data_IF_494810616759
#
_entry.id   IF_494810616759
#
_cell.length_a   1.000
_cell.length_b   1.000
_cell.length_c   1.000
_cell.angle_alpha   90.00
_cell.angle_beta   90.00
_cell.angle_gamma   90.00
#
_symmetry.space_group_name_H-M   'P 1'
#
loop_
_entity.id
_entity.type
_entity.pdbx_description
1 polymer ?
#
# COMPACT_ATOMS: atom_id res chain seq x y z
N UNK A 1 11.60 13.09 0.83
CA UNK A 1 10.89 13.18 2.26
C UNK A 1 10.94 11.80 2.59
N UNK A 2 11.08 11.12 3.70
CA UNK A 2 11.05 9.98 4.10
C UNK A 2 9.46 9.61 4.55
N UNK A 3 9.35 8.24 3.87
CA UNK A 3 7.97 7.33 4.64
C UNK A 3 8.63 6.19 4.81
N UNK A 4 8.05 5.50 5.83
CA UNK A 4 7.79 4.34 6.45
C UNK A 4 6.92 3.25 5.73
N UNK A 5 6.83 2.29 5.16
CA UNK A 5 6.10 1.52 4.68
C UNK A 5 5.89 -0.04 5.67
N UNK A 6 5.29 -0.21 6.18
CA UNK A 6 5.42 -1.51 6.90
C UNK A 6 4.24 -2.24 5.94
N UNK A 7 5.13 -3.56 6.00
CA UNK A 7 4.43 -5.13 5.44
C UNK A 7 3.52 -6.13 6.29
N UNK A 8 2.73 -6.21 6.48
CA UNK A 8 2.40 -7.43 7.25
C UNK A 8 2.49 -8.64 6.50
N UNK A 9 2.44 -9.80 6.90
CA UNK A 9 2.64 -11.40 6.28
C UNK A 9 2.37 -11.53 5.15
N UNK A 10 1.20 -11.22 5.08
CA UNK A 10 0.36 -11.46 3.65
C UNK A 10 1.71 -10.90 2.24
N UNK A 11 1.90 -9.59 2.83
CA UNK A 11 2.72 -9.06 1.59
C UNK A 11 4.16 -9.39 2.09
N UNK A 12 4.68 -9.47 2.97
CA UNK A 12 5.86 -10.47 3.22
C UNK A 12 6.42 -11.15 1.77
N UNK A 13 5.29 -12.01 1.82
CA UNK A 13 5.86 -13.38 0.71
C UNK A 13 6.59 -12.66 -0.73
N UNK A 14 5.93 -10.82 -1.38
CA UNK A 14 6.46 -10.52 -2.36
C UNK A 14 7.50 -9.34 -1.87
N UNK A 15 7.78 -8.88 -0.61
CA UNK A 15 8.45 -8.05 -0.53
C UNK A 15 9.73 -8.38 0.36
N UNK A 16 9.82 -9.23 1.29
CA UNK A 16 10.61 -10.27 1.79
C UNK A 16 11.12 -9.31 3.08
N UNK A 17 10.71 -8.40 3.18
CA UNK A 17 11.16 -7.65 4.59
C UNK A 17 9.79 -6.75 5.31
N UNK A 18 10.05 -6.93 6.28
CA UNK A 18 8.87 -5.92 6.98
C UNK A 18 8.68 -4.85 7.07
N UNK A 19 9.70 -4.08 6.52
CA UNK A 19 9.61 -2.42 6.60
C UNK A 19 10.31 -2.31 6.16
N UNK A 20 10.43 -1.10 4.75
CA UNK A 20 11.20 -0.11 4.33
C UNK A 20 11.00 1.26 4.28
N UNK A 21 11.81 2.28 3.78
CA UNK A 21 12.00 3.50 4.04
C UNK A 21 12.01 3.63 2.44
N UNK A 22 10.92 4.68 1.87
CA UNK A 22 11.17 5.38 0.91
C UNK A 22 11.09 6.58 0.94
N UNK A 23 12.07 7.52 -0.11
CA UNK A 23 12.05 8.38 -0.87
C UNK A 23 11.33 9.61 -1.52
N UNK A 24 10.77 9.86 -1.10
CA UNK A 24 9.72 10.49 -2.26
C UNK A 24 10.10 12.63 -2.16
N UNK A 25 9.54 13.07 -3.30
CA UNK A 25 9.37 14.37 -3.40
C UNK A 25 8.43 14.97 -2.91
N UNK A 26 8.28 16.19 -1.98
CA UNK A 26 7.32 16.96 -1.69
C UNK A 26 6.03 17.18 -2.09
N UNK A 27 5.03 16.50 -1.78
CA UNK A 27 3.79 16.51 -2.21
C UNK A 27 3.63 15.69 -2.72
N UNK A 28 3.86 14.23 -2.86
CA UNK A 28 3.93 12.93 -3.01
C UNK A 28 3.00 12.96 -2.38
N UNK A 29 1.57 11.79 -3.46
CA UNK A 29 1.18 11.16 -2.25
C UNK A 29 0.95 9.68 -2.71
N UNK A 30 0.28 8.88 -1.81
CA UNK A 30 -0.09 7.47 -1.48
C UNK A 30 0.08 6.86 -2.67
N UNK A 31 -0.62 6.97 -3.91
CA UNK A 31 -0.42 6.70 -5.22
C UNK A 31 0.78 6.36 -5.72
N UNK A 32 1.67 8.01 -6.08
CA UNK A 32 2.64 7.70 -5.80
C UNK A 32 3.70 6.47 -5.18
N UNK A 33 3.23 6.27 -3.90
CA UNK A 33 4.11 5.41 -2.91
C UNK A 33 3.93 4.01 -3.89
N UNK A 34 2.38 3.87 -4.17
CA UNK A 34 2.41 2.40 -4.37
C UNK A 34 3.17 2.06 -5.82
N UNK A 35 3.21 3.10 -6.54
CA UNK A 35 3.70 3.05 -8.44
C UNK A 35 5.20 2.88 -7.53
N UNK A 36 5.70 3.40 -6.71
CA UNK A 36 7.29 3.40 -6.47
C UNK A 36 7.31 1.61 -6.17
N UNK A 37 6.61 1.29 -5.02
CA UNK A 37 7.03 0.06 -4.64
C UNK A 37 6.66 -1.25 -5.24
N UNK A 38 5.58 -1.09 -6.53
CA UNK A 38 5.48 -1.86 -7.29
C UNK A 38 6.53 -2.09 -8.37
N UNK A 39 7.27 -0.75 -8.62
CA UNK A 39 8.52 -0.69 -9.66
C UNK A 39 9.26 -1.61 -8.79
N UNK A 40 9.52 -1.55 -7.96
CA UNK A 40 10.47 -1.77 -6.49
C UNK A 40 10.38 -3.51 -6.78
N UNK A 41 9.35 -4.11 -5.64
CA UNK A 41 9.14 -5.56 -5.62
C UNK A 41 8.07 -6.13 -6.68
N UNK A 42 7.82 -5.63 -7.62
CA UNK A 42 7.82 -6.39 -9.00
C UNK A 42 5.87 -7.07 -9.13
N UNK A 43 5.73 -7.98 -9.86
CA UNK A 43 4.25 -8.12 -10.14
C UNK A 43 3.32 -8.51 -9.29
N UNK A 44 3.95 -9.72 -8.47
CA UNK A 44 3.61 -9.91 -7.24
C UNK A 44 2.68 -8.80 -6.66
N UNK A 45 3.08 -8.13 -5.93
CA UNK A 45 2.91 -6.85 -5.01
C UNK A 45 2.44 -5.80 -5.88
N UNK A 46 2.31 -5.91 -7.58
CA UNK A 46 1.35 -5.15 -8.44
C UNK A 46 0.35 -5.35 -8.41
N UNK A 47 -0.08 -6.60 -8.17
CA UNK A 47 -1.20 -7.81 -8.32
C UNK A 47 -2.01 -7.75 -6.97
N UNK A 48 -1.59 -7.22 -5.92
CA UNK A 48 -1.90 -7.18 -4.40
C UNK A 48 -2.93 -6.13 -4.40
N UNK A 49 -1.87 -4.76 -4.91
CA UNK A 49 -2.38 -3.65 -4.47
C UNK A 49 -3.45 -2.90 -5.87
N UNK A 50 -3.11 -3.17 -7.12
CA UNK A 50 -3.93 -2.34 -8.21
C UNK A 50 -5.29 -3.63 -8.62
N UNK A 51 -4.36 -5.14 -7.81
CA UNK A 51 -5.90 -5.90 -8.85
C UNK A 51 -6.88 -5.96 -8.28
N UNK A 52 -8.22 -5.31 -8.77
CA UNK A 52 -9.44 -5.33 -8.36
C UNK A 52 -9.75 -6.99 -7.93
N UNK A 53 -10.15 -7.93 -6.92
CA UNK A 53 -10.37 -9.35 -7.46
C UNK A 53 -11.83 -9.14 -7.57
N UNK A 54 -12.07 -8.91 -8.84
CA UNK A 54 -13.36 -8.94 -9.22
C UNK A 54 -14.57 -10.35 -8.82
N UNK A 55 -13.57 -11.35 -8.33
CA UNK A 55 -14.49 -12.52 -7.98
C UNK A 55 -14.48 -12.64 -6.67
N UNK A 56 -13.91 -11.78 -5.87
CA UNK A 56 -14.60 -11.67 -4.25
C UNK A 56 -14.45 -10.42 -3.72
N UNK A 57 -15.71 -9.60 -3.61
CA UNK A 57 -15.92 -8.45 -3.27
C UNK A 57 -15.67 -8.17 -1.57
N UNK A 58 -15.49 -9.30 -1.18
CA UNK A 58 -15.42 -9.23 0.05
C UNK A 58 -14.10 -8.89 1.02
N UNK A 59 -13.10 -8.94 -0.25
CA UNK A 59 -11.44 -9.38 0.28
C UNK A 59 -10.92 -8.29 -0.63
N UNK A 60 -10.49 -7.34 0.24
CA UNK A 60 -9.89 -6.16 -0.19
C UNK A 60 -8.20 -5.57 1.03
N UNK A 61 -7.17 -5.85 0.10
CA UNK A 61 -6.33 -5.14 0.56
C UNK A 61 -6.34 -3.94 0.91
N UNK A 62 -5.94 -3.36 2.56
CA UNK A 62 -6.23 -2.18 2.62
C UNK A 62 -4.68 -1.74 3.18
N UNK A 63 -4.59 -0.30 3.16
CA UNK A 63 -3.46 0.40 3.69
C UNK A 63 -4.14 1.43 4.12
N UNK A 64 -3.05 1.44 5.62
CA UNK A 64 -3.43 2.30 6.78
C UNK A 64 -2.43 3.50 6.22
N UNK A 65 -2.95 4.82 6.55
CA UNK A 65 -1.68 6.44 6.42
C UNK A 65 -2.13 6.85 7.33
N UNK A 66 -1.32 6.76 8.64
CA UNK A 66 -0.91 7.66 9.96
C UNK A 66 -2.06 7.24 10.52
N UNK A 67 -2.80 6.13 10.39
CA UNK A 67 -3.80 5.94 11.48
C UNK A 67 -5.57 5.93 10.90
N UNK A 68 -5.23 6.47 9.48
CA UNK A 68 -6.53 6.47 8.89
C UNK A 68 -6.28 4.89 7.72
N UNK A 69 -7.40 4.41 7.44
CA UNK A 69 -7.38 2.80 6.85
C UNK A 69 -8.71 3.26 5.58
N UNK A 70 -7.57 3.04 4.83
CA UNK A 70 -8.46 2.80 2.87
C UNK A 70 -8.14 1.37 2.25
N UNK A 71 -9.36 1.50 1.18
CA UNK A 71 -9.05 0.10 0.67
C UNK A 71 -8.59 -0.20 -0.35
N UNK A 72 -7.60 -0.79 -1.02
CA UNK A 72 -7.05 -0.83 -2.14
C UNK A 72 -8.01 -1.94 -3.35
N UNK A 73 -7.62 -1.38 -4.30
CA UNK A 73 -6.50 -0.10 -4.60
C UNK A 73 -7.78 1.15 -4.94
N UNK A 74 -6.92 1.93 -4.47
CA UNK A 74 -6.65 3.24 -3.76
C UNK A 74 -7.39 4.58 -5.13
N UNK A 75 -8.46 4.78 -5.04
CA UNK A 75 -9.38 5.53 -6.10
C UNK A 75 -8.54 6.93 -5.91
N UNK A 76 -8.55 7.39 -7.39
CA UNK A 76 -8.13 9.11 -7.14
C UNK A 76 -8.49 9.93 -6.21
N UNK A 77 -9.96 9.94 -5.89
CA UNK A 77 -10.64 10.80 -5.00
C UNK A 77 -10.29 10.51 -4.01
N UNK A 78 -9.51 9.72 -3.10
CA UNK A 78 -9.30 9.25 -2.09
C UNK A 78 -7.91 8.74 -1.75
N UNK A 79 -6.72 9.87 -2.75
CA UNK A 79 -5.70 9.70 -2.80
C UNK A 79 -5.28 10.68 -1.66
N UNK A 80 -4.54 10.45 -0.65
CA UNK A 80 -3.65 11.11 0.30
C UNK A 80 -2.19 11.92 0.40
N UNK A 81 -2.30 12.90 0.61
CA UNK A 81 -0.84 13.63 0.48
C UNK A 81 -0.19 13.01 1.74
N UNK A 82 1.16 12.62 1.35
CA UNK A 82 2.00 12.27 2.36
C UNK A 82 3.01 13.16 2.63
N UNK A 83 3.45 12.97 4.27
CA UNK A 83 4.57 14.18 4.93
C UNK A 83 5.13 13.18 5.49
N UNK A 84 6.43 14.32 5.58
CA UNK A 84 7.78 13.89 6.07
C UNK A 84 7.75 12.68 7.44
N UNK A 85 8.11 11.74 7.52
CA UNK A 85 7.63 10.84 8.11
C UNK A 85 6.63 10.21 8.49
N UNK A 86 5.69 10.16 7.70
CA UNK A 86 4.55 9.20 7.50
C UNK A 86 4.58 7.79 7.19
N UNK A 87 3.76 7.08 8.16
CA UNK A 87 4.22 5.59 8.03
C UNK A 87 2.71 5.24 7.55
N UNK A 88 2.84 4.15 6.47
CA UNK A 88 1.90 3.55 5.78
C UNK A 88 2.29 2.10 5.90
N UNK A 89 0.86 1.32 6.09
CA UNK A 89 1.01 0.43 6.34
C UNK A 89 0.01 -0.63 5.33
N UNK A 90 0.88 -1.82 4.92
CA UNK A 90 -0.10 -2.46 3.43
C UNK A 90 -0.59 -3.57 4.33
N UNK A 91 -1.98 -3.96 4.66
CA UNK A 91 -3.11 -4.95 5.37
C UNK A 91 -3.65 -6.10 4.20
N UNK A 92 -3.09 -7.11 4.87
CA UNK A 92 -4.19 -8.05 4.17
C UNK A 92 -5.15 -8.01 4.02
N UNK A 93 -5.85 -8.46 3.05
CA UNK A 93 -7.28 -8.56 2.93
C UNK A 93 -7.92 -9.94 4.21
N UNK A 94 -9.10 -9.52 4.26
CA UNK A 94 -9.66 -9.71 5.74
C UNK A 94 -10.89 -11.15 5.37
N UNK A 95 -10.51 -12.04 5.40
CA UNK A 95 -11.54 -13.02 4.69
C UNK A 95 -12.60 -13.11 5.53
N UNK A 96 -13.74 -13.23 4.76
CA UNK A 96 -15.00 -13.50 5.42
C UNK A 96 -15.60 -12.75 6.65
N UNK A 97 -14.84 -11.64 6.32
CA UNK A 97 -15.71 -11.04 7.72
C UNK A 97 -15.38 -10.68 8.90
#
# INVERSE_FOLDING_TARGET
MKVTVKFTPYFRAQTRTEQTVVHLNEGAQVNDLLRVLTAQYGEGLRDLVYAANVDSIDVWASVIIDGKALPLPLAPESDIKLKEGSVVILLAPVAGG
#
